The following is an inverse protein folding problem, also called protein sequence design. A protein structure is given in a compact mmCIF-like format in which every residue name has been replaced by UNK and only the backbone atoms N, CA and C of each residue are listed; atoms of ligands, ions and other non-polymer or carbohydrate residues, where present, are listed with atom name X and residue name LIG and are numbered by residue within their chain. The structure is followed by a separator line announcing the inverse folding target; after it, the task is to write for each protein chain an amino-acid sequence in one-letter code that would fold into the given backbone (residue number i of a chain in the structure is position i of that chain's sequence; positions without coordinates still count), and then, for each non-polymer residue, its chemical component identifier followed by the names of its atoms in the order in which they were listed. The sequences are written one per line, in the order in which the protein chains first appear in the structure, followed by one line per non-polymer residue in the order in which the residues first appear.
data_IF_016075033910
#
_entry.id   IF_016075033910
#
_cell.length_a   1.000
_cell.length_b   1.000
_cell.length_c   1.000
_cell.angle_alpha   90.00
_cell.angle_beta   90.00
_cell.angle_gamma   90.00
#
_symmetry.space_group_name_H-M   'P 1'
#
loop_
_entity.id
_entity.type
_entity.pdbx_description
1 polymer ?
#
# COMPACT_ATOMS: atom_id res chain seq x y z
N UNK A 1 -19.15 -16.27 67.18
CA UNK A 1 -19.99 -16.75 65.80
C UNK A 1 -19.65 -15.33 64.95
N UNK A 2 -19.40 -14.05 65.50
CA UNK A 2 -19.09 -12.70 65.01
C UNK A 2 -17.65 -13.00 63.69
N UNK A 3 -16.89 -13.93 64.19
CA UNK A 3 -15.66 -14.03 63.21
C UNK A 3 -15.99 -14.71 61.90
N UNK A 4 -16.79 -15.49 62.11
CA UNK A 4 -17.22 -16.60 60.68
C UNK A 4 -18.05 -15.32 59.89
N UNK A 5 -18.64 -14.47 60.11
CA UNK A 5 -19.62 -14.08 59.52
C UNK A 5 -19.09 -12.69 58.58
N UNK A 6 -17.86 -11.94 59.21
CA UNK A 6 -17.03 -11.21 58.38
C UNK A 6 -15.98 -11.78 57.22
N UNK A 7 -15.62 -13.21 58.12
CA UNK A 7 -15.11 -14.18 56.60
C UNK A 7 -16.04 -13.74 55.32
N UNK A 8 -16.87 -14.20 55.42
CA UNK A 8 -18.11 -14.46 54.48
C UNK A 8 -18.50 -12.95 53.39
N UNK A 9 -18.22 -11.83 54.46
CA UNK A 9 -18.27 -10.60 53.63
C UNK A 9 -17.11 -10.28 52.85
N UNK A 10 -15.88 -10.63 53.36
CA UNK A 10 -14.56 -10.66 52.72
C UNK A 10 -14.56 -11.08 51.47
N UNK A 11 -15.35 -12.55 51.57
CA UNK A 11 -14.80 -13.41 50.60
C UNK A 11 -16.00 -13.37 49.37
N UNK A 12 -16.77 -12.35 50.15
CA UNK A 12 -18.32 -12.27 48.68
C UNK A 12 -17.73 -10.86 47.96
N UNK A 13 -17.26 -9.62 48.71
CA UNK A 13 -16.44 -8.86 48.40
C UNK A 13 -15.71 -8.74 47.37
N UNK A 14 -14.73 -9.46 47.82
CA UNK A 14 -13.41 -10.50 46.53
C UNK A 14 -14.16 -10.84 45.52
N UNK A 15 -14.94 -11.44 45.66
CA UNK A 15 -15.51 -12.38 44.34
C UNK A 15 -16.44 -11.64 43.45
N UNK A 16 -16.91 -10.28 43.87
CA UNK A 16 -17.26 -9.14 43.62
C UNK A 16 -16.27 -8.17 42.60
N UNK A 17 -15.25 -7.97 43.26
CA UNK A 17 -14.08 -7.65 42.76
C UNK A 17 -13.84 -8.26 41.41
N UNK A 18 -13.78 -9.51 41.44
CA UNK A 18 -13.23 -10.14 40.29
C UNK A 18 -14.19 -10.32 39.33
N UNK A 19 -15.12 -10.20 39.68
CA UNK A 19 -16.50 -10.40 38.55
C UNK A 19 -16.40 -9.16 37.65
N UNK A 20 -16.20 -7.88 38.32
CA UNK A 20 -16.01 -6.21 37.78
C UNK A 20 -15.38 -6.29 37.23
N UNK A 21 -14.19 -7.05 37.11
CA UNK A 21 -12.70 -6.59 36.34
C UNK A 21 -12.97 -7.26 34.68
N UNK A 22 -13.80 -8.07 34.23
CA UNK A 22 -14.21 -8.88 33.29
C UNK A 22 -15.01 -7.43 32.31
N UNK A 23 -15.32 -6.81 32.16
CA UNK A 23 -15.96 -5.92 31.28
C UNK A 23 -14.93 -4.51 30.54
N UNK A 24 -13.96 -4.85 30.33
CA UNK A 24 -12.90 -3.80 29.77
C UNK A 24 -13.96 -4.19 27.79
N UNK A 25 -14.95 -3.80 27.68
CA UNK A 25 -15.51 -3.78 25.88
C UNK A 25 -14.12 -3.00 25.58
N UNK A 26 -14.01 -3.89 24.88
CA UNK A 26 -12.66 -3.71 23.59
C UNK A 26 -13.22 -3.20 22.41
N UNK A 27 -13.12 -1.64 22.38
CA UNK A 27 -13.65 -0.69 21.21
C UNK A 27 -12.54 -1.21 20.25
N UNK A 28 -12.69 -2.20 19.54
CA UNK A 28 -12.11 -2.74 18.54
C UNK A 28 -12.11 -1.68 17.28
N UNK A 29 -11.56 -0.90 17.11
CA UNK A 29 -11.72 0.03 15.68
C UNK A 29 -11.55 -0.66 15.00
N UNK A 30 -12.90 -0.37 14.03
CA UNK A 30 -12.46 -1.36 12.52
C UNK A 30 -11.58 -0.71 11.87
N UNK A 31 -10.99 -1.14 11.53
CA UNK A 31 -10.37 -0.72 10.06
C UNK A 31 -11.14 -0.28 8.80
N UNK A 32 -11.85 -1.03 8.56
CA UNK A 32 -12.67 -0.97 6.97
C UNK A 32 -14.21 -0.34 7.78
N UNK A 33 -14.50 0.52 7.24
CA UNK A 33 -16.14 0.60 7.50
C UNK A 33 -16.92 0.32 6.35
N UNK A 34 -17.40 -0.99 6.49
CA UNK A 34 -18.07 -1.72 5.39
C UNK A 34 -19.24 -0.36 4.60
N UNK A 35 -19.94 0.16 6.16
CA UNK A 35 -21.33 1.18 5.23
C UNK A 35 -20.78 2.34 4.47
N UNK A 36 -19.32 2.62 4.35
CA UNK A 36 -18.35 3.80 3.62
C UNK A 36 -18.42 3.20 2.41
N UNK A 37 -18.24 1.76 1.96
CA UNK A 37 -17.93 1.27 0.99
C UNK A 37 -18.49 1.67 -0.43
N UNK A 38 -17.38 2.54 -1.32
CA UNK A 38 -18.18 3.20 -2.32
C UNK A 38 -17.57 2.63 -3.39
N UNK A 39 -17.70 1.38 -3.99
CA UNK A 39 -17.31 1.05 -5.42
C UNK A 39 -17.53 2.21 -6.53
N UNK A 40 -16.38 2.00 -7.78
CA UNK A 40 -16.76 3.36 -8.54
C UNK A 40 -16.97 4.82 -8.45
N UNK A 41 -16.20 5.30 -7.45
CA UNK A 41 -16.32 6.11 -7.32
C UNK A 41 -15.10 6.86 -7.62
N UNK A 42 -15.63 8.39 -8.78
CA UNK A 42 -14.45 8.87 -9.31
C UNK A 42 -13.18 9.39 -8.45
N UNK A 43 -12.22 8.85 -8.52
CA UNK A 43 -11.27 9.12 -8.05
C UNK A 43 -10.06 9.79 -8.81
N UNK A 44 -9.52 10.62 -8.58
CA UNK A 44 -8.11 11.35 -9.35
C UNK A 44 -7.01 9.93 -9.81
N UNK A 45 -6.15 10.58 -10.33
CA UNK A 45 -5.30 9.19 -11.26
C UNK A 45 -3.92 9.46 -10.90
N UNK A 46 -4.06 10.83 -9.56
CA UNK A 46 -2.87 10.67 -9.31
C UNK A 46 -1.97 9.70 -8.47
N UNK A 47 -0.96 9.21 -8.53
CA UNK A 47 -0.02 8.92 -8.12
C UNK A 47 0.52 9.06 -6.41
N UNK A 48 -0.26 9.05 -5.38
CA UNK A 48 0.34 9.66 -4.16
C UNK A 48 -0.11 8.77 -3.39
N UNK A 49 0.26 7.40 -3.35
CA UNK A 49 0.04 6.18 -2.55
C UNK A 49 -0.10 5.92 -0.80
N UNK A 50 -0.96 5.44 0.00
CA UNK A 50 -1.15 5.58 1.20
C UNK A 50 -1.01 3.81 1.96
N UNK A 51 -0.78 3.90 3.04
CA UNK A 51 -0.68 2.27 3.31
C UNK A 51 -2.01 2.42 4.27
N UNK A 52 -2.63 1.65 4.18
CA UNK A 52 -4.29 1.68 4.71
C UNK A 52 -3.98 0.87 6.23
N UNK A 53 -4.38 1.14 7.10
CA UNK A 53 -4.77 0.51 8.10
C UNK A 53 -4.87 -1.70 7.65
N UNK A 54 -5.49 -1.74 6.94
CA UNK A 54 -5.48 -3.42 6.34
C UNK A 54 -4.08 -3.50 5.76
N UNK A 55 -3.25 -2.71 5.85
CA UNK A 55 -1.47 -3.26 5.43
C UNK A 55 -2.09 -3.55 4.29
N UNK A 56 -2.43 -2.55 2.99
CA UNK A 56 -2.96 -2.19 1.72
C UNK A 56 -2.28 -1.35 1.41
N UNK A 57 -1.56 -1.10 -0.05
CA UNK A 57 -1.08 0.23 -0.78
C UNK A 57 -2.46 0.77 -1.25
N UNK A 58 -2.78 1.71 -1.65
CA UNK A 58 -4.00 2.29 -2.19
C UNK A 58 -3.04 3.26 -3.00
N UNK A 59 -3.85 3.74 -4.22
CA UNK A 59 -2.55 4.63 -5.32
C UNK A 59 -2.94 6.29 -4.65
N UNK A 60 -4.00 6.63 -4.01
CA UNK A 60 -4.06 7.84 -3.16
C UNK A 60 -5.64 7.72 -2.13
N UNK A 61 -5.54 8.95 -1.22
CA UNK A 61 -6.14 9.10 -0.43
C UNK A 61 -8.21 8.58 -0.68
N UNK A 62 -8.18 9.17 -1.77
CA UNK A 62 -9.43 8.96 -2.35
C UNK A 62 -10.10 7.45 -2.30
N UNK A 63 -9.20 6.60 -3.03
CA UNK A 63 -9.09 5.21 -3.33
C UNK A 63 -9.29 4.79 -1.96
N UNK A 64 -8.69 4.70 -0.81
CA UNK A 64 -8.66 4.30 0.10
C UNK A 64 -9.78 4.56 0.93
N UNK A 65 -10.19 6.00 0.78
CA UNK A 65 -11.57 6.03 1.28
C UNK A 65 -12.43 5.37 0.74
N UNK A 66 -12.28 4.92 -0.44
CA UNK A 66 -13.77 4.66 -1.66
C UNK A 66 -13.50 2.94 -0.88
N UNK A 67 -12.79 2.50 -0.66
CA UNK A 67 -12.86 1.25 0.07
C UNK A 67 -13.28 1.06 1.51
N UNK A 68 -13.67 2.02 2.08
CA UNK A 68 -13.66 2.11 3.50
C UNK A 68 -12.84 2.21 4.49
N UNK A 69 -11.20 2.52 4.13
CA UNK A 69 -10.42 2.20 4.77
C UNK A 69 -10.85 3.61 6.13
N UNK A 70 -10.46 3.72 7.39
CA UNK A 70 -10.60 4.47 8.30
C UNK A 70 -9.51 5.40 8.63
N UNK A 71 -8.33 4.96 8.83
CA UNK A 71 -7.18 5.30 9.07
C UNK A 71 -5.96 4.55 8.24
N UNK A 72 -5.16 5.60 7.63
CA UNK A 72 -3.90 5.27 6.69
C UNK A 72 -2.56 6.24 7.18
N UNK A 73 -1.68 5.69 6.95
CA UNK A 73 -0.17 6.45 6.67
C UNK A 73 -0.31 7.18 5.24
N UNK A 74 0.80 7.89 5.13
CA UNK A 74 1.36 8.47 3.51
C UNK A 74 2.33 7.27 3.47
N UNK A 75 2.05 7.54 1.84
CA UNK A 75 3.60 6.23 1.54
C UNK A 75 2.97 5.06 1.26
N UNK A 76 3.42 4.29 0.40
CA UNK A 76 2.86 2.71 0.40
C UNK A 76 2.93 2.04 1.48
N UNK A 77 2.97 0.69 1.71
CA UNK A 77 3.16 -0.41 2.98
C UNK A 77 4.42 -0.72 2.61
N UNK A 78 4.83 -0.95 1.15
CA UNK A 78 5.99 -1.54 1.29
C UNK A 78 7.21 -0.55 0.94
N UNK A 79 8.52 -0.69 0.80
CA UNK A 79 9.52 -0.23 0.68
C UNK A 79 9.41 0.92 -0.52
N UNK A 80 8.65 0.50 -1.42
CA UNK A 80 9.27 0.68 -2.86
C UNK A 80 7.77 0.79 -3.37
N UNK A 81 7.25 1.37 -3.84
CA UNK A 81 6.23 1.22 -5.08
C UNK A 81 6.39 1.94 -6.16
N UNK A 82 5.43 1.41 -7.88
CA UNK A 82 5.62 2.21 -8.79
C UNK A 82 4.60 2.21 -9.76
N UNK A 83 4.10 3.26 -10.37
CA UNK A 83 3.18 3.39 -11.28
C UNK A 83 3.22 3.67 -12.64
N UNK A 84 2.76 3.05 -13.76
CA UNK A 84 3.19 3.44 -15.10
C UNK A 84 1.67 3.65 -15.92
N UNK A 85 2.08 4.61 -16.47
CA UNK A 85 1.05 5.47 -18.00
C UNK A 85 1.44 5.98 -18.78
N UNK A 86 0.99 5.97 -20.07
CA UNK A 86 -0.53 4.86 -20.15
C UNK A 86 -0.14 3.12 -20.06
N UNK A 87 -1.10 2.18 -20.11
CA UNK A 87 -0.90 1.29 -20.13
C UNK A 87 -2.24 0.74 -20.51
N UNK A 88 -2.02 0.18 -22.16
CA UNK A 88 -0.78 0.18 -23.39
C UNK A 88 -0.20 1.78 -23.38
N UNK A 89 1.07 1.41 -23.78
CA UNK A 89 1.30 2.53 -24.54
C UNK A 89 1.71 2.29 -25.51
N UNK A 90 2.25 3.76 -26.54
CA UNK A 90 2.59 3.62 -27.72
C UNK A 90 4.18 4.38 -27.98
N UNK A 91 4.49 5.64 -27.58
CA UNK A 91 5.29 6.17 -27.90
C UNK A 91 5.97 6.20 -26.05
N UNK A 92 5.42 6.90 -25.77
CA UNK A 92 5.78 7.89 -23.92
C UNK A 92 6.00 6.92 -22.74
N UNK A 93 6.26 6.47 -22.18
CA UNK A 93 5.58 5.85 -21.06
C UNK A 93 6.32 6.46 -19.63
N UNK A 94 5.00 7.11 -19.05
CA UNK A 94 5.58 7.89 -17.47
C UNK A 94 5.50 6.89 -16.66
N UNK A 95 6.37 6.88 -15.69
CA UNK A 95 6.80 5.69 -14.83
C UNK A 95 7.16 6.87 -13.58
N UNK A 96 6.09 6.53 -12.52
CA UNK A 96 6.28 7.23 -11.50
C UNK A 96 6.88 6.10 -10.38
N UNK A 97 7.90 6.38 -9.32
CA UNK A 97 7.91 5.81 -8.00
C UNK A 97 8.01 6.14 -6.93
N UNK A 98 7.61 5.71 -5.79
CA UNK A 98 7.70 6.15 -4.21
C UNK A 98 8.52 5.03 -3.30
N UNK A 99 9.04 5.76 -3.24
CA UNK A 99 10.40 5.25 -2.28
C UNK A 99 9.78 5.78 -0.23
N UNK A 100 9.22 4.60 0.29
CA UNK A 100 9.37 5.41 1.89
C UNK A 100 10.81 5.86 2.66
N UNK A 101 12.30 5.36 2.12
CA UNK A 101 13.36 6.53 2.03
C UNK A 101 13.72 6.23 1.59
N UNK A 102 14.74 7.53 1.39
CA UNK A 102 15.88 8.01 0.13
C UNK A 102 16.88 6.69 -0.29
N UNK A 103 16.83 6.43 -1.47
CA UNK A 103 17.76 5.20 -1.70
C UNK A 103 18.23 5.33 -3.12
N UNK A 104 18.76 4.93 -3.72
CA UNK A 104 19.35 4.44 -5.07
C UNK A 104 18.39 3.19 -5.48
N UNK A 105 17.95 4.10 -7.06
CA UNK A 105 16.56 3.17 -7.69
C UNK A 105 17.32 2.77 -9.60
N UNK A 106 17.35 1.92 -9.61
CA UNK A 106 17.38 1.23 -10.95
C UNK A 106 16.43 0.48 -11.59
N UNK A 107 16.11 1.44 -12.56
CA UNK A 107 14.54 1.39 -13.56
C UNK A 107 14.94 0.20 -14.84
N UNK A 108 14.60 -1.29 -15.23
CA UNK A 108 15.23 -1.89 -16.23
C UNK A 108 13.84 -2.11 -16.75
N UNK A 109 14.01 -2.33 -18.59
CA UNK A 109 12.43 -2.94 -18.86
C UNK A 109 13.23 -4.45 -19.78
N UNK A 110 12.40 -5.53 -19.49
CA UNK A 110 12.81 -6.58 -20.61
C UNK A 110 11.11 -7.49 -21.34
N UNK A 111 11.68 -7.81 -21.86
CA UNK A 111 10.45 -8.78 -22.43
C UNK A 111 10.39 -9.80 -21.83
N UNK A 112 9.41 -10.61 -22.13
CA UNK A 112 9.26 -11.66 -21.33
C UNK A 112 10.17 -12.79 -21.23
N UNK A 113 11.31 -12.83 -22.41
CA UNK A 113 12.52 -13.46 -22.67
C UNK A 113 13.49 -13.16 -21.36
N UNK A 114 13.43 -12.25 -21.05
CA UNK A 114 14.48 -11.14 -20.02
C UNK A 114 15.33 -10.51 -20.95
N UNK A 115 15.25 -10.61 -22.17
CA UNK A 115 15.68 -9.64 -23.22
C UNK A 115 15.61 -7.98 -22.66
N UNK A 116 16.29 -7.35 -21.94
CA UNK A 116 16.53 -5.88 -21.66
C UNK A 116 16.77 -5.08 -22.66
N UNK A 117 15.95 -4.07 -22.72
CA UNK A 117 15.29 -2.78 -23.82
C UNK A 117 15.53 -1.26 -22.97
N UNK A 118 15.81 -1.08 -21.60
CA UNK A 118 15.85 -0.38 -21.17
C UNK A 118 16.64 -0.21 -19.70
N UNK A 119 17.47 0.65 -19.66
CA UNK A 119 17.80 0.36 -18.11
C UNK A 119 17.97 2.03 -17.93
N UNK A 120 17.67 2.99 -16.58
CA UNK A 120 17.78 3.41 -15.61
C UNK A 120 18.37 3.51 -14.35
N UNK A 121 19.43 4.75 -13.49
CA UNK A 121 19.81 4.70 -12.51
C UNK A 121 19.49 5.89 -12.31
N UNK A 122 19.16 6.47 -10.65
CA UNK A 122 18.58 7.29 -9.84
C UNK A 122 19.04 7.35 -8.71
N UNK A 123 20.00 8.23 -7.86
CA UNK A 123 20.59 8.62 -6.43
C UNK A 123 19.89 9.42 -5.77
N UNK A 124 19.50 8.75 -4.79
CA UNK A 124 19.51 9.20 -3.33
C UNK A 124 18.10 10.10 -3.65
N UNK A 125 16.77 8.96 -4.24
CA UNK A 125 15.60 9.64 -4.30
C UNK A 125 14.56 9.20 -3.25
N UNK A 126 13.22 10.34 -2.98
CA UNK A 126 11.84 9.28 -2.65
C UNK A 126 10.77 9.59 -2.94
N UNK A 127 11.11 9.86 -4.52
CA UNK A 127 10.32 10.16 -5.56
C UNK A 127 10.97 10.30 -7.22
N UNK A 128 9.94 9.87 -8.39
CA UNK A 128 10.69 10.07 -9.21
C UNK A 128 8.97 9.95 -10.15
N UNK A 129 9.18 11.18 -11.16
CA UNK A 129 8.66 11.24 -12.23
C UNK A 129 9.09 11.45 -13.70
N UNK A 130 9.17 10.52 -14.22
CA UNK A 130 10.03 9.80 -15.30
C UNK A 130 9.77 9.50 -16.69
N UNK A 131 9.66 10.48 -17.78
CA UNK A 131 8.92 9.42 -19.35
C UNK A 131 10.24 8.93 -19.64
N UNK A 132 9.89 7.48 -20.33
CA UNK A 132 10.32 6.54 -20.89
C UNK A 132 10.10 6.32 -22.73
N UNK A 133 10.71 6.61 -23.36
CA UNK A 133 10.55 6.72 -24.39
C UNK A 133 10.47 5.27 -25.09
N UNK A 134 9.50 4.39 -25.22
CA UNK A 134 9.08 3.33 -25.84
C UNK A 134 9.14 2.78 -27.25
N UNK A 135 9.02 4.32 -28.39
CA UNK A 135 8.68 4.29 -29.97
C UNK A 135 9.34 3.22 -30.67
N UNK A 136 10.62 2.80 -30.30
CA UNK A 136 11.52 1.33 -30.53
C UNK A 136 11.39 0.82 -30.22
N UNK A 137 10.49 0.21 -29.09
CA UNK A 137 9.87 -1.02 -28.64
C UNK A 137 8.98 -2.25 -29.85
N UNK A 138 9.12 -3.18 -29.76
CA UNK A 138 7.99 -3.96 -30.97
C UNK A 138 6.77 -3.98 -30.07
N UNK A 139 5.53 -4.26 -30.67
CA UNK A 139 4.53 -4.35 -29.96
C UNK A 139 4.63 -6.05 -29.38
N UNK A 140 4.01 -6.12 -27.93
CA UNK A 140 4.24 -7.14 -27.15
C UNK A 140 3.93 -6.21 -25.94
N UNK A 141 4.55 -7.82 -25.03
CA UNK A 141 4.67 -7.70 -23.61
C UNK A 141 5.63 -7.31 -22.86
N UNK A 142 6.67 -6.00 -22.06
CA UNK A 142 7.42 -6.20 -21.61
C UNK A 142 6.83 -6.20 -19.73
N UNK A 143 8.06 -6.02 -18.95
CA UNK A 143 7.91 -6.01 -17.51
C UNK A 143 9.02 -4.82 -17.09
N UNK A 144 8.51 -3.77 -16.65
CA UNK A 144 8.95 -2.97 -16.07
C UNK A 144 9.36 -3.02 -14.63
N UNK A 145 10.26 -3.45 -14.30
CA UNK A 145 11.34 -3.54 -12.87
C UNK A 145 11.94 -2.59 -12.36
N UNK A 146 11.38 -1.92 -10.91
CA UNK A 146 12.31 -1.00 -10.15
C UNK A 146 12.90 -1.56 -9.23
N UNK A 147 14.05 -1.04 -8.75
CA UNK A 147 14.78 -2.36 -7.65
C UNK A 147 15.34 -1.02 -7.04
N UNK A 148 15.34 -1.41 -5.61
CA UNK A 148 16.11 -0.54 -4.56
C UNK A 148 17.09 -1.22 -3.11
N UNK A 149 18.01 -1.50 -3.01
CA UNK A 149 18.58 -2.32 -1.88
C UNK A 149 18.28 -4.05 -2.46
N UNK A 150 17.57 -4.46 -1.51
CA UNK A 150 16.98 -6.02 -1.93
C UNK A 150 15.64 -6.04 -1.90
N UNK A 151 14.86 -4.74 -2.40
CA UNK A 151 13.66 -4.83 -2.54
C UNK A 151 13.48 -4.72 -4.50
N UNK A 152 12.51 -5.28 -4.64
CA UNK A 152 12.38 -5.09 -6.45
C UNK A 152 10.38 -4.96 -6.18
N UNK A 153 10.30 -4.21 -7.50
CA UNK A 153 8.92 -4.36 -7.97
C UNK A 153 8.70 -4.20 -9.04
N UNK A 154 7.46 -5.13 -10.37
CA UNK A 154 7.29 -4.94 -11.30
C UNK A 154 6.13 -4.71 -11.77
N UNK A 155 5.80 -4.36 -13.19
CA UNK A 155 4.61 -4.04 -13.86
C UNK A 155 4.83 -4.82 -15.03
N UNK A 156 3.44 -5.33 -15.30
CA UNK A 156 3.35 -5.77 -16.74
C UNK A 156 3.12 -4.61 -17.54
N UNK A 157 3.78 -3.87 -18.96
CA UNK A 157 3.19 -2.96 -19.55
C UNK A 157 3.22 -3.94 -21.01
N UNK A 158 2.21 -2.81 -21.59
CA UNK A 158 1.42 -3.74 -23.01
C UNK A 158 2.06 -2.62 -24.21
N UNK A 159 2.46 -2.62 -24.83
CA UNK A 159 3.81 -2.19 -25.97
C UNK A 159 2.44 -2.00 -27.36
N UNK A 160 1.97 -0.98 -27.67
CA UNK A 160 0.89 -1.47 -28.86
C UNK A 160 1.65 0.36 -30.03
N UNK A 161 1.89 0.14 -31.23
CA UNK A 161 1.68 1.00 -32.11
C UNK A 161 0.39 1.30 -32.42
N UNK A 162 0.12 2.11 -32.66
CA UNK A 162 -1.29 2.46 -34.08
C UNK A 162 -1.17 2.98 -35.26
#
# INVERSE_FOLDING_TARGET
MKLILLSKKIVFCVICCFLFNSLQAQVTSSCVDSFNIRPGTPCPTDFEPVCGCDNKTYRNVCKANAEGIMYYNMGSCEPLAIDINPNPVDQTLFLKAVLKYADNLTIFITDINGQEYYRRYFTNITYLDFPIEVSGFRNGIYLVFAVTGDTYVYKKLSKHSF
#
